data_IF_034474990184
#
_entry.id   IF_034474990184
#
_cell.length_a   1.000
_cell.length_b   1.000
_cell.length_c   1.000
_cell.angle_alpha   90.00
_cell.angle_beta   90.00
_cell.angle_gamma   90.00
#
_symmetry.space_group_name_H-M   'P 1'
#
loop_
_entity.id
_entity.type
_entity.pdbx_description
1 polymer ?
#
# COMPACT_ATOMS: atom_id res chain seq x y z
N UNK A 1 13.49 -0.11 -51.12
CA UNK A 1 14.65 -0.64 -50.11
C UNK A 1 13.66 0.14 -48.29
N UNK A 2 12.94 -0.84 -48.03
CA UNK A 2 11.95 0.30 -46.73
C UNK A 2 12.74 -0.77 -45.86
N UNK A 3 13.57 -0.09 -45.03
CA UNK A 3 14.12 -0.21 -43.32
C UNK A 3 12.73 0.09 -42.50
N UNK A 4 12.72 -1.58 -42.67
CA UNK A 4 11.93 -1.84 -41.15
C UNK A 4 12.78 -1.48 -39.87
N UNK A 5 12.77 -0.50 -38.98
CA UNK A 5 12.85 -0.44 -37.91
C UNK A 5 11.91 -1.29 -37.01
N UNK A 6 13.02 -2.11 -36.48
CA UNK A 6 12.30 -3.47 -35.38
C UNK A 6 12.50 -2.48 -34.44
N UNK A 7 11.69 -2.09 -33.20
CA UNK A 7 11.75 -1.36 -32.20
C UNK A 7 11.02 -2.58 -30.76
N UNK A 8 12.24 -3.57 -31.10
CA UNK A 8 12.31 -4.33 -29.74
C UNK A 8 12.21 -3.77 -28.67
N UNK A 9 10.76 -3.23 -28.05
CA UNK A 9 10.77 -2.42 -26.72
C UNK A 9 10.21 -3.64 -25.97
N UNK A 10 11.95 -3.89 -25.48
CA UNK A 10 11.44 -4.96 -23.86
C UNK A 10 11.28 -4.27 -22.84
N UNK A 11 9.93 -3.52 -22.77
CA UNK A 11 9.95 -3.23 -21.41
C UNK A 11 10.13 -3.88 -19.96
N UNK A 12 10.71 -3.49 -18.91
CA UNK A 12 11.56 -4.02 -17.58
C UNK A 12 10.34 -4.26 -16.84
N UNK A 13 10.33 -4.60 -16.01
CA UNK A 13 9.02 -5.34 -14.96
C UNK A 13 8.54 -3.88 -14.36
N UNK A 14 9.66 -2.91 -14.06
CA UNK A 14 9.57 -1.52 -13.38
C UNK A 14 8.45 -0.79 -14.56
N UNK A 15 8.96 -0.58 -15.58
CA UNK A 15 8.13 -0.04 -17.36
C UNK A 15 6.64 -0.76 -16.82
N UNK A 16 6.17 -2.13 -16.82
CA UNK A 16 5.20 -2.44 -16.55
C UNK A 16 4.51 -1.81 -15.58
N UNK A 17 5.11 -1.91 -14.17
CA UNK A 17 4.57 -1.65 -12.85
C UNK A 17 4.03 0.39 -12.66
N UNK A 18 5.10 0.88 -13.58
CA UNK A 18 4.78 2.02 -13.19
C UNK A 18 3.79 2.45 -14.61
N UNK A 19 3.59 2.12 -15.46
CA UNK A 19 2.71 1.96 -16.22
C UNK A 19 1.22 1.56 -15.66
N UNK A 20 0.90 0.76 -15.12
CA UNK A 20 -0.49 0.13 -14.74
C UNK A 20 -0.61 0.80 -12.90
N UNK A 21 0.62 1.27 -12.59
CA UNK A 21 0.40 1.64 -10.65
C UNK A 21 0.72 3.37 -10.52
N UNK A 22 1.37 4.10 -11.80
CA UNK A 22 2.15 5.16 -11.63
C UNK A 22 3.58 4.97 -11.07
N UNK A 23 4.10 6.39 -10.76
CA UNK A 23 5.29 6.45 -10.52
C UNK A 23 5.82 6.26 -9.11
N UNK A 24 6.67 5.47 -9.55
CA UNK A 24 7.66 4.87 -7.97
C UNK A 24 7.51 5.90 -6.58
N UNK A 25 6.68 5.82 -5.75
CA UNK A 25 6.98 6.90 -4.60
C UNK A 25 7.72 6.40 -3.54
N UNK A 26 7.90 4.81 -3.14
CA UNK A 26 8.45 4.88 -2.03
C UNK A 26 9.38 3.53 -1.69
N UNK A 27 10.15 2.75 -1.26
CA UNK A 27 10.32 2.08 -0.91
C UNK A 27 10.15 1.44 0.99
N UNK A 28 10.14 -0.13 1.31
CA UNK A 28 9.43 -0.12 2.51
C UNK A 28 10.00 -1.22 2.90
N UNK A 29 10.42 -1.98 4.08
CA UNK A 29 11.46 -3.14 4.39
C UNK A 29 10.29 -3.50 5.18
N UNK A 30 9.49 -5.38 4.31
CA UNK A 30 8.84 -5.87 4.38
C UNK A 30 9.08 -7.32 4.63
N UNK A 31 8.68 -7.93 5.44
CA UNK A 31 8.42 -9.25 6.18
C UNK A 31 7.27 -9.72 5.60
N UNK A 32 7.66 -11.35 4.69
CA UNK A 32 6.58 -12.31 4.96
C UNK A 32 6.38 -13.29 6.37
N UNK A 33 5.47 -13.06 7.01
CA UNK A 33 5.01 -13.80 8.66
C UNK A 33 5.26 -12.66 9.69
N UNK A 34 4.58 -12.64 10.24
CA UNK A 34 4.59 -12.01 12.02
C UNK A 34 5.96 -12.26 12.30
N UNK A 35 6.73 -11.23 12.78
CA UNK A 35 7.25 -10.99 14.04
C UNK A 35 6.74 -11.02 15.75
N UNK A 36 5.62 -10.66 15.50
CA UNK A 36 4.81 -10.76 16.54
C UNK A 36 3.80 -12.29 17.02
N UNK A 37 3.73 -12.06 18.16
CA UNK A 37 3.21 -13.50 18.50
C UNK A 37 1.20 -13.29 18.74
N UNK A 38 0.80 -11.92 18.44
CA UNK A 38 -0.23 -11.61 19.08
C UNK A 38 -1.88 -11.28 17.47
N UNK A 39 -1.52 -11.63 16.14
CA UNK A 39 -1.78 -11.75 15.54
C UNK A 39 -0.95 -12.70 13.81
N UNK A 40 -1.45 -13.57 13.44
CA UNK A 40 -0.78 -13.91 11.80
C UNK A 40 -0.66 -13.03 11.03
N UNK A 41 -0.02 -12.07 10.94
CA UNK A 41 0.17 -11.13 9.57
C UNK A 41 0.41 -12.33 8.59
N UNK A 42 -0.02 -11.93 7.47
CA UNK A 42 -0.07 -12.30 5.94
C UNK A 42 1.96 -11.77 5.37
N UNK A 43 2.09 -9.99 6.02
CA UNK A 43 2.86 -9.88 5.74
C UNK A 43 3.01 -8.35 6.30
N UNK A 44 4.14 -7.45 6.89
CA UNK A 44 4.10 -6.23 7.32
C UNK A 44 5.15 -5.63 6.56
N UNK A 45 4.76 -4.26 6.31
CA UNK A 45 5.64 -3.46 5.83
C UNK A 45 6.13 -2.19 6.73
N UNK A 46 7.48 -1.25 6.99
CA UNK A 46 7.48 -0.55 7.76
C UNK A 46 8.77 0.01 6.90
N UNK A 47 8.35 1.60 7.24
CA UNK A 47 9.66 2.64 6.97
C UNK A 47 9.39 3.78 7.39
N UNK A 48 10.09 5.18 7.32
CA UNK A 48 9.82 6.29 7.90
C UNK A 48 9.45 7.02 6.31
N UNK A 49 8.24 7.22 6.30
CA UNK A 49 7.73 7.89 4.77
C UNK A 49 7.88 9.70 4.94
N UNK A 50 7.90 10.60 3.68
CA UNK A 50 8.32 11.62 4.12
C UNK A 50 7.59 12.05 2.09
N UNK A 51 6.44 12.09 2.15
CA UNK A 51 5.71 11.79 1.00
C UNK A 51 4.52 12.76 1.07
N UNK A 52 3.79 13.16 -0.22
CA UNK A 52 2.58 14.20 0.23
C UNK A 52 1.42 13.41 0.30
N UNK A 53 1.34 12.46 -0.18
CA UNK A 53 -0.33 11.52 0.80
C UNK A 53 0.30 10.85 2.05
N UNK A 54 1.55 10.64 2.54
CA UNK A 54 1.58 9.70 4.14
C UNK A 54 3.05 10.31 4.64
N UNK A 55 3.50 10.84 5.29
CA UNK A 55 4.07 10.62 6.48
C UNK A 55 4.34 10.30 7.29
N UNK A 56 5.47 10.15 8.33
CA UNK A 56 5.89 9.56 9.65
C UNK A 56 6.01 8.41 9.95
N UNK A 57 6.67 7.45 10.72
CA UNK A 57 7.00 5.91 10.30
C UNK A 57 5.51 5.30 10.29
N UNK A 58 5.49 4.72 9.50
CA UNK A 58 4.31 3.00 8.90
C UNK A 58 4.64 2.07 9.08
N UNK A 59 3.61 1.62 9.65
CA UNK A 59 3.69 -0.29 9.04
C UNK A 59 2.16 -0.28 8.75
N UNK A 60 2.34 -1.28 7.12
CA UNK A 60 1.05 -1.00 6.71
C UNK A 60 1.68 -3.10 6.25
N UNK A 61 0.04 -3.72 6.91
CA UNK A 61 -0.47 -5.03 7.07
C UNK A 61 -1.63 -5.42 6.40
N UNK A 62 -1.97 -7.03 6.12
CA UNK A 62 -2.76 -7.91 6.46
C UNK A 62 -2.75 -8.81 7.37
N UNK A 63 -3.29 -9.02 8.19
CA UNK A 63 -4.29 -9.44 9.01
C UNK A 63 -5.39 -10.47 9.50
N UNK A 64 -4.80 -11.64 9.93
CA UNK A 64 -5.88 -12.20 10.19
C UNK A 64 -6.62 -12.43 11.34
N UNK A 65 -7.77 -12.83 11.54
CA UNK A 65 -8.93 -12.64 13.11
C UNK A 65 -8.52 -13.68 13.16
N UNK A 66 -9.40 -14.63 14.67
CA UNK A 66 -9.19 -16.02 14.82
C UNK A 66 -10.39 -16.76 13.76
N UNK A 67 -11.24 -15.92 13.32
CA UNK A 67 -12.30 -16.17 12.53
C UNK A 67 -11.24 -16.68 10.41
N UNK A 68 -10.49 -16.16 10.83
CA UNK A 68 -9.63 -16.44 9.67
C UNK A 68 -9.95 -15.42 8.42
N UNK A 69 -11.09 -14.27 8.84
CA UNK A 69 -11.32 -13.36 7.87
C UNK A 69 -9.90 -12.41 7.95
N UNK A 70 -9.56 -12.09 7.34
CA UNK A 70 -8.19 -10.49 6.59
C UNK A 70 -8.74 -8.99 7.17
N UNK A 71 -8.18 -8.78 7.21
CA UNK A 71 -8.04 -7.50 7.71
C UNK A 71 -6.80 -6.30 7.16
N UNK A 72 -6.69 -5.27 6.72
CA UNK A 72 -5.81 -4.26 6.22
C UNK A 72 -5.87 -3.89 7.85
N UNK A 73 -4.48 -3.41 8.04
CA UNK A 73 -3.85 -2.72 9.25
C UNK A 73 -3.00 -1.60 9.22
N UNK A 74 -2.86 -0.40 9.16
CA UNK A 74 -1.88 1.20 9.21
C UNK A 74 -1.81 1.27 10.60
N UNK A 75 -0.48 0.71 10.90
CA UNK A 75 -0.35 1.23 11.98
C UNK A 75 1.23 2.61 12.35
N UNK A 76 1.36 3.09 13.17
CA UNK A 76 2.87 3.66 12.68
C UNK A 76 2.77 4.87 14.43
N UNK A 77 3.96 5.71 13.95
CA UNK A 77 3.57 6.96 14.75
C UNK A 77 3.85 8.02 14.32
N UNK A 78 3.62 9.15 14.72
CA UNK A 78 3.10 10.81 13.92
C UNK A 78 2.62 10.34 12.51
N UNK A 79 2.57 9.71 11.99
CA UNK A 79 1.38 9.15 10.38
C UNK A 79 0.62 10.52 10.48
N UNK A 80 1.04 11.07 9.67
CA UNK A 80 0.23 12.25 8.71
C UNK A 80 -0.38 11.32 7.57
N UNK A 81 -1.87 11.37 7.02
CA UNK A 81 -2.14 11.14 6.18
C UNK A 81 -2.90 12.74 5.71
N UNK A 82 -2.93 12.51 3.84
CA UNK A 82 -3.63 13.87 3.38
C UNK A 82 -4.58 13.32 2.01
N UNK A 83 -5.53 12.14 2.64
CA UNK A 83 -6.21 11.54 1.80
C UNK A 83 -6.92 12.07 0.73
N UNK A 84 -7.39 13.45 1.65
CA UNK A 84 -8.39 14.51 1.77
C UNK A 84 -9.52 13.48 1.97
N UNK A 85 -9.96 12.64 2.62
CA UNK A 85 -10.58 12.41 3.70
C UNK A 85 -10.37 13.15 4.73
N UNK A 86 -11.07 14.02 5.46
CA UNK A 86 -11.11 14.76 6.86
C UNK A 86 -11.33 13.69 7.95
N UNK A 87 -11.99 12.77 7.87
CA UNK A 87 -12.17 11.42 8.65
C UNK A 87 -11.36 10.31 9.02
N UNK A 88 -10.38 10.43 7.75
CA UNK A 88 -9.72 9.43 7.47
C UNK A 88 -8.42 9.87 8.08
N UNK A 89 -7.87 11.10 7.81
CA UNK A 89 -6.54 11.99 7.71
C UNK A 89 -6.67 12.33 9.33
N UNK A 90 -7.77 12.75 9.97
CA UNK A 90 -7.58 12.95 11.22
C UNK A 90 -7.56 11.99 12.51
N UNK A 91 -8.18 10.69 11.56
CA UNK A 91 -8.36 9.82 13.00
C UNK A 91 -7.14 9.19 12.58
N UNK A 92 -6.30 8.68 11.97
CA UNK A 92 -5.13 8.24 11.87
C UNK A 92 -3.59 9.03 12.81
N UNK A 93 -4.02 10.57 11.90
CA UNK A 93 -3.10 11.28 12.85
C UNK A 93 -2.98 11.39 14.60
N UNK A 94 -4.64 11.35 14.97
CA UNK A 94 -5.10 11.56 16.28
C UNK A 94 -4.02 10.18 16.93
N UNK A 95 -4.91 9.13 16.47
CA UNK A 95 -4.22 7.59 16.75
C UNK A 95 -3.01 7.79 17.84
N UNK A 96 -2.07 8.06 16.20
CA UNK A 96 -0.48 7.98 16.18
C UNK A 96 0.13 9.13 16.90
N UNK A 97 -0.28 9.94 17.17
CA UNK A 97 0.72 11.17 17.39
C UNK A 97 1.25 10.92 18.99
N UNK A 98 0.79 10.25 19.75
CA UNK A 98 1.66 10.27 20.81
C UNK A 98 2.01 8.15 21.08
N UNK A 99 1.68 7.95 20.72
CA UNK A 99 1.89 6.54 20.52
C UNK A 99 2.19 5.71 19.04
N UNK A 100 2.92 4.19 18.63
CA UNK A 100 2.98 3.36 18.11
C UNK A 100 1.04 3.01 18.25
N UNK A 101 0.34 3.52 17.51
CA UNK A 101 -0.99 2.64 17.49
C UNK A 101 -1.17 2.46 16.16
N UNK A 102 -2.42 1.44 15.96
CA UNK A 102 -2.59 1.07 14.51
C UNK A 102 -4.53 0.98 14.23
N UNK A 103 -4.83 1.61 12.82
CA UNK A 103 -6.39 1.27 12.52
C UNK A 103 -6.45 0.19 12.11
N UNK A 104 -7.45 -0.97 12.27
CA UNK A 104 -7.58 -1.98 11.56
C UNK A 104 -9.10 -1.71 10.57
N UNK A 105 -9.25 -1.85 8.91
CA UNK A 105 -10.34 -1.91 8.42
C UNK A 105 -10.50 -3.27 7.70
N UNK A 106 -11.66 -3.91 8.23
CA UNK A 106 -12.49 -4.81 8.34
C UNK A 106 -13.26 -5.42 6.48
N UNK A 107 -13.83 -3.71 6.44
CA UNK A 107 -14.50 -3.57 4.86
C UNK A 107 -13.57 -3.14 3.50
N UNK A 108 -13.98 -4.78 2.99
CA UNK A 108 -13.86 -4.69 1.62
C UNK A 108 -14.26 -4.72 0.65
N UNK A 109 -15.31 -3.51 0.76
CA UNK A 109 -16.90 -3.36 0.08
C UNK A 109 -16.21 -2.21 -0.92
N UNK A 110 -15.99 -2.82 -1.91
CA UNK A 110 -15.68 -1.66 -3.55
C UNK A 110 -16.57 -0.81 -3.82
N UNK A 111 -15.83 0.75 -3.80
CA UNK A 111 -16.24 1.99 -3.96
C UNK A 111 -17.37 2.65 -2.89
N UNK A 112 -16.11 2.48 -1.84
CA UNK A 112 -16.40 2.92 -0.27
C UNK A 112 -15.79 4.32 -0.46
N UNK A 113 -15.68 5.65 0.15
CA UNK A 113 -14.61 6.68 0.80
C UNK A 113 -13.11 5.60 0.59
N UNK A 114 -13.29 4.74 1.07
CA UNK A 114 -11.67 4.11 1.29
C UNK A 114 -11.94 2.80 1.08
N UNK A 115 -11.13 1.90 0.13
CA UNK A 115 -10.95 0.71 0.08
C UNK A 115 -9.38 -0.23 0.13
N UNK A 116 -9.00 -1.05 0.43
CA UNK A 116 -7.78 -1.81 0.09
C UNK A 116 -8.34 -3.49 -0.53
N UNK A 117 -7.21 -3.71 -1.99
CA UNK A 117 -7.20 -4.77 -2.21
C UNK A 117 -6.09 -5.73 -1.79
N UNK A 118 -6.09 -6.84 -1.56
CA UNK A 118 -5.33 -7.72 -1.82
C UNK A 118 -5.21 -8.48 -2.60
N UNK A 119 -4.14 -8.89 -3.84
CA UNK A 119 -4.41 -9.79 -4.70
C UNK A 119 -2.57 -10.81 -4.69
N UNK A 120 -3.40 -11.43 -4.35
CA UNK A 120 -2.38 -13.00 -3.47
C UNK A 120 -1.81 -13.16 -4.80
N UNK A 121 -1.97 -13.86 -6.21
CA UNK A 121 -1.02 -13.77 -7.58
C UNK A 121 0.32 -12.86 -7.57
N UNK A 122 0.08 -11.45 -7.37
CA UNK A 122 0.81 -10.39 -7.47
C UNK A 122 1.62 -9.98 -6.15
N UNK A 123 1.00 -10.81 -5.25
CA UNK A 123 1.85 -10.24 -3.86
C UNK A 123 1.36 -8.24 -3.72
N UNK A 124 0.33 -7.95 -4.16
CA UNK A 124 0.06 -6.52 -4.23
C UNK A 124 -1.27 -6.20 -3.71
N UNK A 125 -0.67 -5.09 -2.65
CA UNK A 125 -1.59 -4.57 -1.72
C UNK A 125 -2.03 -2.57 -2.44
N UNK A 126 -3.32 -2.83 -2.71
CA UNK A 126 -3.84 -1.22 -3.18
C UNK A 126 -4.62 -1.08 -2.06
N UNK A 127 -4.10 0.63 -1.89
CA UNK A 127 -5.52 1.54 -0.87
C UNK A 127 -5.56 2.41 -1.97
N UNK A 128 -6.78 2.28 -1.77
CA UNK A 128 -7.77 3.42 -2.79
C UNK A 128 -8.55 4.55 -1.94
N UNK A 129 -8.29 5.68 -2.12
CA UNK A 129 -9.33 6.57 -1.19
C UNK A 129 -9.79 7.43 -2.30
N UNK A 130 -10.80 8.16 -2.09
CA UNK A 130 -11.80 8.43 -3.32
C UNK A 130 -12.64 9.59 -2.28
N UNK A 131 -12.10 10.91 -2.32
CA UNK A 131 -12.35 12.11 -1.62
C UNK A 131 -13.58 12.72 -2.61
N UNK A 132 -14.43 13.36 -2.17
CA UNK A 132 -15.73 13.97 -2.79
C UNK A 132 -15.51 15.04 -3.78
N UNK A 133 -14.49 15.86 -4.10
CA UNK A 133 -13.69 16.97 -4.79
C UNK A 133 -12.55 16.73 -5.17
N UNK A 134 -11.74 15.69 -5.24
CA UNK A 134 -10.47 15.35 -5.84
C UNK A 134 -10.99 14.07 -6.66
N UNK A 135 -9.33 13.62 -7.44
CA UNK A 135 -9.14 12.74 -7.91
C UNK A 135 -8.52 11.70 -7.10
N UNK A 136 -9.40 10.57 -6.77
CA UNK A 136 -8.82 9.19 -6.51
C UNK A 136 -7.27 9.04 -6.22
N UNK A 137 -7.12 8.51 -4.99
CA UNK A 137 -5.52 8.57 -4.50
C UNK A 137 -5.69 6.78 -4.09
N UNK A 138 -4.34 6.39 -5.53
CA UNK A 138 -4.14 4.82 -4.78
C UNK A 138 -2.60 4.85 -4.56
N UNK A 139 -2.48 4.17 -3.79
CA UNK A 139 -0.97 3.62 -3.04
C UNK A 139 -0.75 2.01 -3.37
N UNK A 140 -0.14 2.13 -4.29
CA UNK A 140 0.10 0.00 -4.86
C UNK A 140 1.42 -0.07 -3.91
N UNK A 141 1.40 -1.10 -2.74
CA UNK A 141 2.59 -1.86 -2.63
C UNK A 141 2.83 -3.39 -3.12
N UNK A 142 3.58 -3.46 -3.89
CA UNK A 142 4.63 -4.56 -4.32
C UNK A 142 5.37 -4.97 -3.70
N UNK A 143 5.05 -6.55 -2.96
CA UNK A 143 6.06 -7.35 -1.95
C UNK A 143 6.83 -8.26 -2.92
N UNK A 144 7.96 -8.29 -3.45
CA UNK A 144 8.86 -9.42 -4.18
C UNK A 144 8.00 -10.66 -3.33
N UNK A 145 8.29 -12.00 -3.81
CA UNK A 145 8.19 -13.77 -3.28
C UNK A 145 9.40 -13.63 -2.25
N UNK A 146 9.52 -14.01 -1.16
CA UNK A 146 10.55 -14.75 -0.41
C UNK A 146 11.16 -15.60 -1.11
N UNK A 147 12.19 -15.53 -1.68
CA UNK A 147 13.05 -16.93 -2.30
C UNK A 147 14.05 -17.31 -1.22
N UNK A 148 14.89 -15.95 -1.08
CA UNK A 148 15.79 -16.58 0.27
C UNK A 148 15.86 -16.05 1.50
N UNK A 149 14.96 -14.99 1.97
CA UNK A 149 14.88 -14.39 3.30
C UNK A 149 13.29 -13.97 3.12
N UNK A 150 12.56 -14.05 4.55
CA UNK A 150 11.43 -14.01 4.68
C UNK A 150 11.04 -11.79 4.56
N UNK A 151 12.99 -11.56 4.54
CA UNK A 151 12.89 -10.10 4.88
C UNK A 151 13.32 -9.47 3.13
N UNK A 152 12.08 -8.21 2.49
CA UNK A 152 12.30 -7.84 1.11
C UNK A 152 12.06 -6.75 0.92
N UNK A 153 12.40 -5.88 0.43
CA UNK A 153 12.40 -4.56 -0.03
C UNK A 153 10.85 -4.60 -0.99
N UNK A 154 9.90 -3.67 -0.60
CA UNK A 154 8.98 -3.37 -1.11
C UNK A 154 8.82 -2.06 -1.91
N UNK A 155 7.86 -1.98 -2.95
CA UNK A 155 7.74 -0.92 -3.69
C UNK A 155 6.41 -0.45 -3.71
N UNK A 156 6.27 0.85 -3.46
CA UNK A 156 5.14 1.69 -3.14
C UNK A 156 5.07 2.44 -4.58
N UNK A 157 4.46 2.51 -4.84
CA UNK A 157 3.60 2.98 -6.28
C UNK A 157 2.64 3.98 -6.15
N UNK A 158 2.43 5.52 -6.44
CA UNK A 158 1.71 6.30 -6.57
C UNK A 158 1.15 6.32 -8.15
N UNK A 159 -0.60 6.32 -8.20
CA UNK A 159 -1.50 7.17 -8.83
C UNK A 159 -2.86 7.94 -8.32
N UNK A 160 -2.85 9.22 -9.31
CA UNK A 160 -4.18 9.83 -9.15
C UNK A 160 -5.41 9.40 -10.48
N UNK A 161 -6.23 9.48 -9.97
CA UNK A 161 -7.35 9.57 -11.39
C UNK A 161 -8.68 9.18 -11.25
N UNK A 162 -9.83 8.61 -11.61
CA UNK A 162 -11.10 8.53 -11.14
C UNK A 162 -11.15 6.93 -11.84
N UNK A 163 -11.19 5.91 -10.31
CA UNK A 163 -11.16 4.44 -10.91
C UNK A 163 -12.65 4.14 -10.35
N UNK A 164 -13.55 3.78 -11.62
CA UNK A 164 -14.77 3.22 -11.42
C UNK A 164 -14.49 1.38 -11.07
#
# INVERSE_FOLDING_TARGET
MVLLCSCSNNLTEEDIRQQEYGELYATMVCWWSSQELISPALFWCTENLETELISGYVSLAIEEDLEGERFFSICGRDVTLNTGHDLHDNLIASMTQYTYNCYEAYERSLGNEFDWIWDDPTNTLQLIWRPEDEPDKVLTLFIPEKKDSPRVLGSVYYKTGYFN
#
